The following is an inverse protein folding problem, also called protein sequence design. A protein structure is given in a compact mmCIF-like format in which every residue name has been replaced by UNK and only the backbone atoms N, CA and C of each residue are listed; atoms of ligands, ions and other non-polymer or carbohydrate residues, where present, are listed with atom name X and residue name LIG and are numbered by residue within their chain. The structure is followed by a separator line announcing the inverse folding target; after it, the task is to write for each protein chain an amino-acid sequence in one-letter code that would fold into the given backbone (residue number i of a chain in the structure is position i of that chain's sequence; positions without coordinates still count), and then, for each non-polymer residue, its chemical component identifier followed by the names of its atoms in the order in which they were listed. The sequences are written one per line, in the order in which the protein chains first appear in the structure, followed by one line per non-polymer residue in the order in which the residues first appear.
data_IF_301648848073
#
_entry.id   IF_301648848073
#
_cell.length_a   1.000
_cell.length_b   1.000
_cell.length_c   1.000
_cell.angle_alpha   90.00
_cell.angle_beta   90.00
_cell.angle_gamma   90.00
#
_symmetry.space_group_name_H-M   'P 1'
#
loop_
_entity.id
_entity.type
_entity.pdbx_description
1 polymer ?
#
# COMPACT_ATOMS: atom_id res chain seq x y z
N UNK A 1 -15.03 -1.95 0.36
CA UNK A 1 -14.36 -1.88 -0.53
C UNK A 1 -13.05 -1.63 0.73
N UNK A 2 -12.01 -2.39 0.81
CA UNK A 2 -10.63 -2.21 1.50
C UNK A 2 -10.07 -1.21 0.93
N UNK A 3 -8.67 -0.64 1.29
CA UNK A 3 -7.87 0.22 1.43
C UNK A 3 -7.15 1.25 2.47
N UNK A 4 -5.80 1.33 1.88
CA UNK A 4 -4.87 2.24 3.26
C UNK A 4 -5.00 3.89 2.44
N UNK A 5 -4.92 4.26 3.24
CA UNK A 5 -4.46 6.18 3.10
C UNK A 5 -3.08 5.68 3.59
N UNK A 6 -2.17 6.70 2.57
CA UNK A 6 -1.09 6.62 3.25
C UNK A 6 -0.64 8.18 2.85
N UNK A 7 -0.17 8.88 3.76
CA UNK A 7 -0.19 10.33 4.44
C UNK A 7 1.29 10.87 4.45
N UNK A 8 2.39 11.02 4.00
CA UNK A 8 3.29 11.53 3.61
C UNK A 8 3.91 12.85 3.71
N UNK A 9 5.39 13.32 3.96
CA UNK A 9 6.28 14.37 3.76
C UNK A 9 6.98 14.07 2.94
N UNK A 10 6.52 14.94 1.39
CA UNK A 10 7.67 15.22 0.62
C UNK A 10 8.44 16.50 0.59
N UNK A 11 9.76 15.86 0.24
CA UNK A 11 11.12 17.21 0.84
C UNK A 11 10.73 18.15 -0.83
N UNK A 12 9.81 18.00 -1.70
CA UNK A 12 9.65 19.46 -2.68
C UNK A 12 8.44 19.55 -2.63
N UNK A 13 7.27 18.75 -2.31
CA UNK A 13 5.90 19.31 -2.44
C UNK A 13 5.30 18.96 -1.05
N UNK A 14 5.75 18.78 -0.18
CA UNK A 14 4.73 18.98 1.49
C UNK A 14 4.52 18.14 1.87
N UNK A 15 3.27 18.05 2.64
CA UNK A 15 2.20 16.99 2.48
C UNK A 15 1.36 16.25 1.77
N UNK A 16 1.82 15.21 0.97
CA UNK A 16 1.08 14.18 0.09
C UNK A 16 0.47 13.25 0.56
N UNK A 17 -0.90 12.88 -0.06
CA UNK A 17 -1.40 11.56 0.72
C UNK A 17 -2.11 11.09 -0.36
N UNK A 18 -2.05 9.99 -0.79
CA UNK A 18 -2.40 8.81 -1.53
C UNK A 18 -3.10 7.57 -0.79
N UNK A 19 -4.02 6.95 -1.72
CA UNK A 19 -4.98 5.69 -1.41
C UNK A 19 -4.20 4.84 -2.63
N UNK A 20 -4.16 3.41 -1.30
CA UNK A 20 -3.90 2.37 -2.17
C UNK A 20 -5.23 1.50 -1.55
N UNK A 21 -5.57 0.83 -3.04
CA UNK A 21 -6.56 -0.17 -3.00
C UNK A 21 -6.13 -1.55 -2.61
N UNK A 22 -6.79 -2.16 -1.58
CA UNK A 22 -6.82 -3.79 -1.63
C UNK A 22 -7.36 -4.67 -2.06
N UNK A 23 -7.16 -5.34 -3.14
CA UNK A 23 -7.30 -5.94 -3.82
C UNK A 23 -7.37 -7.49 -3.63
N UNK A 24 -8.38 -7.89 -3.13
CA UNK A 24 -8.51 -9.13 -3.10
C UNK A 24 -8.48 -10.71 -4.34
N UNK A 25 -7.47 -11.35 -4.74
CA UNK A 25 -7.75 -12.66 -5.78
C UNK A 25 -7.86 -13.56 -5.48
N UNK A 26 -8.63 -14.07 -5.45
CA UNK A 26 -9.01 -15.93 -5.42
C UNK A 26 -8.01 -16.86 -6.15
N UNK A 27 -7.89 -16.34 -7.16
CA UNK A 27 -7.11 -16.70 -8.32
C UNK A 27 -5.58 -16.94 -8.09
N UNK A 28 -4.98 -16.21 -7.36
CA UNK A 28 -3.59 -16.12 -6.90
C UNK A 28 -2.95 -17.27 -5.55
N UNK A 29 -2.06 -17.52 -5.32
CA UNK A 29 -1.41 -18.59 -4.21
C UNK A 29 -1.64 -17.87 -2.77
N UNK A 30 -2.30 -18.63 -2.14
CA UNK A 30 -2.27 -18.73 -0.57
C UNK A 30 -1.19 -17.65 -0.30
N UNK A 31 -1.61 -16.82 0.61
CA UNK A 31 -1.05 -16.22 1.26
C UNK A 31 0.11 -15.01 0.52
N UNK A 32 0.20 -14.52 -0.78
CA UNK A 32 0.71 -13.91 -1.48
C UNK A 32 0.14 -12.58 -1.53
N UNK A 33 0.80 -11.44 -1.14
CA UNK A 33 1.12 -9.65 -1.11
C UNK A 33 2.21 -9.27 -2.09
N UNK A 34 1.19 -8.87 -3.48
CA UNK A 34 2.01 -8.21 -4.58
C UNK A 34 1.50 -6.71 -4.91
N UNK A 35 2.79 -5.92 -4.80
CA UNK A 35 2.13 -4.08 -4.99
C UNK A 35 2.03 -4.33 -6.62
N UNK A 36 0.97 -3.65 -7.19
CA UNK A 36 0.91 -3.32 -7.98
C UNK A 36 0.72 -1.74 -8.13
N UNK A 37 2.22 -1.26 -8.87
CA UNK A 37 2.40 -0.01 -9.52
C UNK A 37 1.74 0.54 -10.68
N UNK A 38 1.31 1.89 -10.56
CA UNK A 38 0.86 2.53 -11.72
C UNK A 38 1.90 2.84 -12.66
N UNK A 39 1.63 2.36 -13.84
CA UNK A 39 2.12 2.77 -15.24
C UNK A 39 2.09 4.32 -15.91
N UNK A 40 0.37 4.42 -15.60
CA UNK A 40 0.19 6.52 -15.94
C UNK A 40 -1.27 6.70 -14.45
N UNK A 41 -0.80 7.78 -14.66
CA UNK A 41 -0.41 9.13 -14.77
C UNK A 41 1.22 9.42 -13.98
N UNK A 42 1.35 8.78 -13.00
CA UNK A 42 2.29 8.86 -12.33
C UNK A 42 2.84 7.26 -12.35
N UNK A 43 4.42 7.47 -13.02
CA UNK A 43 4.73 5.77 -12.50
C UNK A 43 5.40 5.73 -12.00
N UNK A 44 5.49 4.58 -11.13
CA UNK A 44 6.53 4.20 -9.70
C UNK A 44 5.66 4.69 -8.94
N UNK A 45 4.60 5.26 -8.34
CA UNK A 45 3.75 5.10 -7.15
C UNK A 45 2.35 3.55 -7.45
N UNK A 46 2.43 3.32 -5.91
CA UNK A 46 1.59 2.12 -5.64
C UNK A 46 0.07 2.69 -6.14
N UNK A 47 -0.51 1.67 -7.27
CA UNK A 47 -1.44 1.58 -7.75
C UNK A 47 -2.56 1.16 -6.42
N UNK A 48 -2.20 -0.29 -6.10
CA UNK A 48 -3.08 -1.53 -5.42
C UNK A 48 -2.38 -2.33 -4.89
N UNK A 49 -2.55 -2.87 -3.91
CA UNK A 49 -2.26 -3.91 -3.02
C UNK A 49 -3.19 -4.88 -3.85
N UNK A 50 -2.39 -6.14 -4.29
CA UNK A 50 -3.10 -7.65 -4.57
C UNK A 50 -2.98 -8.42 -3.72
N UNK A 51 -4.04 -9.14 -2.83
CA UNK A 51 -3.62 -9.98 -1.77
C UNK A 51 -4.35 -11.24 -1.93
N UNK A 52 -4.04 -12.37 -1.60
CA UNK A 52 -4.23 -13.51 -1.95
C UNK A 52 -5.09 -14.05 -0.62
N UNK A 53 -5.85 -15.24 -0.50
CA UNK A 53 -6.57 -15.79 0.47
C UNK A 53 -6.18 -16.10 1.68
N UNK A 54 -6.39 -16.22 2.63
CA UNK A 54 -5.63 -16.00 3.74
C UNK A 54 -5.29 -14.82 4.95
N UNK A 55 -5.00 -14.13 4.02
CA UNK A 55 -4.09 -12.80 4.17
C UNK A 55 -5.55 -12.01 5.01
N UNK A 56 -4.65 -11.90 6.23
CA UNK A 56 -5.35 -10.93 7.53
C UNK A 56 -5.23 -9.54 7.17
N UNK A 57 -5.90 -8.18 7.65
CA UNK A 57 -5.63 -6.86 7.81
C UNK A 57 -4.24 -6.66 7.81
N UNK A 58 -3.91 -7.44 9.39
CA UNK A 58 -2.70 -7.24 9.95
C UNK A 58 -1.38 -7.38 8.77
N UNK A 59 -1.99 -8.63 8.24
CA UNK A 59 -0.50 -8.85 7.46
C UNK A 59 -0.06 -7.73 6.59
N UNK A 60 -1.59 -7.17 5.82
CA UNK A 60 -1.15 -6.32 5.23
C UNK A 60 -0.18 -4.91 5.35
N UNK A 61 -0.88 -4.74 6.62
CA UNK A 61 -0.23 -3.63 7.74
C UNK A 61 1.32 -3.71 7.74
N UNK A 62 1.16 -5.36 7.91
CA UNK A 62 2.82 -5.74 8.55
C UNK A 62 4.00 -5.43 6.97
N UNK A 63 3.27 -5.76 5.57
CA UNK A 63 3.99 -5.95 4.33
C UNK A 63 3.97 -4.57 3.99
N UNK A 64 3.00 -3.66 4.35
CA UNK A 64 3.32 -2.30 3.55
C UNK A 64 4.21 -1.63 4.38
N UNK A 65 4.06 -1.72 5.48
CA UNK A 65 5.30 -1.09 6.07
C UNK A 65 6.92 -1.62 5.92
N UNK A 66 6.60 -2.96 5.84
CA UNK A 66 8.12 -3.36 5.44
C UNK A 66 8.67 -2.80 3.89
N UNK A 67 7.54 -2.94 3.25
CA UNK A 67 7.84 -2.37 1.61
C UNK A 67 8.23 -0.98 1.88
N UNK A 68 7.69 -0.14 2.34
CA UNK A 68 8.09 1.76 3.04
C UNK A 68 9.22 2.25 3.01
N UNK A 69 9.39 0.98 4.50
CA UNK A 69 10.50 1.01 4.84
C UNK A 69 11.81 0.62 4.33
N UNK A 70 12.08 -0.68 3.27
CA UNK A 70 12.86 -1.27 2.49
C UNK A 70 13.34 0.19 1.19
N UNK A 71 11.68 0.68 0.75
CA UNK A 71 11.97 1.64 -0.16
C UNK A 71 12.34 2.98 0.13
N UNK A 72 13.01 2.92 1.90
CA UNK A 72 12.90 4.15 2.66
C UNK A 72 12.33 5.64 2.61
N UNK A 73 10.76 4.91 2.10
CA UNK A 73 9.73 5.90 2.10
C UNK A 73 9.30 6.31 3.93
N UNK A 74 9.48 5.20 4.53
CA UNK A 74 9.06 5.07 6.23
C UNK A 74 8.87 6.25 6.81
N UNK A 75 10.60 7.01 7.30
CA UNK A 75 10.84 7.51 7.71
C UNK A 75 10.17 9.25 7.28
N UNK A 76 9.11 9.42 6.05
CA UNK A 76 8.32 10.20 5.38
C UNK A 76 6.99 9.70 6.13
N UNK A 77 7.01 8.65 6.32
CA UNK A 77 5.25 8.23 6.55
C UNK A 77 4.94 9.05 7.66
N UNK A 78 3.74 9.89 7.80
CA UNK A 78 3.30 10.43 8.94
C UNK A 78 2.05 9.88 9.93
N UNK A 79 0.99 8.87 8.71
CA UNK A 79 0.29 8.42 8.96
C UNK A 79 -0.26 7.31 8.40
N UNK A 80 -0.29 5.80 8.21
CA UNK A 80 -1.31 5.18 7.88
C UNK A 80 -2.90 4.66 8.42
N UNK A 81 -3.43 5.01 7.71
CA UNK A 81 -5.15 4.77 7.61
C UNK A 81 -5.81 3.58 7.05
N UNK A 82 -6.08 2.66 7.91
CA UNK A 82 -6.64 1.72 6.97
C UNK A 82 -8.06 1.67 6.89
N UNK A 83 -8.55 1.68 5.80
CA UNK A 83 -10.04 1.64 5.60
C UNK A 83 -10.71 0.31 5.37
N UNK A 84 -10.95 -0.16 6.27
CA UNK A 84 -11.78 -1.42 5.97
C UNK A 84 -13.05 -1.49 6.83
N UNK A 85 -13.68 -1.81 5.32
CA UNK A 85 -15.44 -1.77 5.31
C UNK A 85 -15.43 -3.42 5.16
#
# INVERSE_FOLDING_TARGET
MSAVIVELNCPEHGLERFKIKIVRKYNIPKNTIAVKIKNKPFPGEIDSLIVGRGISSKDVQIYLRNYLNEVGLWSRVLALKFIIQ
#
